data_IF_616076098606
#
_entry.id   IF_616076098606
#
_cell.length_a   1.000
_cell.length_b   1.000
_cell.length_c   1.000
_cell.angle_alpha   90.00
_cell.angle_beta   90.00
_cell.angle_gamma   90.00
#
_symmetry.space_group_name_H-M   'P 1'
#
loop_
_entity.id
_entity.type
_entity.pdbx_description
1 polymer ?
2 non-polymer ?
3 water ?
#
# COMPACT_ATOMS: atom_id res chain seq x y z
N UNK A 6 -3.28 3.55 9.76
CA UNK A 6 -1.86 3.59 10.07
C UNK A 6 -1.03 3.25 8.84
N UNK A 7 0.11 3.93 8.69
CA UNK A 7 1.02 3.68 7.58
C UNK A 7 1.87 2.45 7.92
N UNK A 8 1.67 1.37 7.17
CA UNK A 8 2.46 0.16 7.35
C UNK A 8 3.74 0.19 6.53
N UNK A 9 4.45 1.31 6.62
CA UNK A 9 5.70 1.49 5.88
C UNK A 9 6.81 0.72 6.56
N UNK A 10 7.56 -0.05 5.77
CA UNK A 10 8.68 -0.83 6.28
C UNK A 10 9.96 -0.01 6.18
N UNK A 11 10.74 0.00 7.26
CA UNK A 11 11.98 0.76 7.29
C UNK A 11 13.05 0.05 6.46
N UNK A 12 14.22 0.67 6.40
CA UNK A 12 15.34 0.07 5.66
C UNK A 12 15.75 -1.27 6.26
N UNK A 13 15.69 -1.38 7.59
CA UNK A 13 15.98 -2.66 8.22
C UNK A 13 14.86 -3.67 7.96
N UNK A 14 13.61 -3.20 7.95
CA UNK A 14 12.48 -4.11 7.82
C UNK A 14 12.39 -4.71 6.42
N UNK A 15 12.92 -4.03 5.41
CA UNK A 15 12.87 -4.56 4.06
C UNK A 15 13.87 -5.70 3.88
N UNK A 16 15.08 -5.54 4.42
CA UNK A 16 16.13 -6.55 4.33
C UNK A 16 16.20 -7.43 5.58
N UNK A 17 15.10 -7.54 6.31
CA UNK A 17 15.11 -8.28 7.57
C UNK A 17 15.30 -9.78 7.31
N UNK A 18 16.11 -10.42 8.15
CA UNK A 18 16.47 -11.82 8.20
C UNK A 18 15.68 -12.52 9.30
N UNK A 19 15.17 -13.74 9.04
CA UNK A 19 14.40 -14.44 10.07
C UNK A 19 15.23 -14.76 11.29
N UNK A 20 14.54 -14.86 12.43
CA UNK A 20 15.14 -15.32 13.68
C UNK A 20 14.93 -16.83 13.74
N UNK A 21 15.98 -17.58 13.42
CA UNK A 21 15.86 -19.02 13.26
C UNK A 21 15.41 -19.69 14.55
N UNK A 22 14.65 -20.77 14.40
CA UNK A 22 14.11 -21.49 15.53
C UNK A 22 15.21 -22.24 16.28
N UNK A 23 14.93 -22.56 17.54
CA UNK A 23 15.85 -23.28 18.39
C UNK A 23 15.33 -24.71 18.50
N UNK A 24 15.72 -25.56 17.54
CA UNK A 24 15.27 -26.95 17.54
C UNK A 24 15.93 -27.72 18.67
N UNK A 25 17.24 -27.53 18.87
CA UNK A 25 17.96 -28.19 19.95
C UNK A 25 17.31 -27.88 21.29
N UNK A 26 16.57 -28.86 21.82
CA UNK A 26 15.71 -28.68 22.98
C UNK A 26 16.35 -28.00 24.19
N UNK A 27 15.89 -26.78 24.47
CA UNK A 27 16.28 -26.06 25.67
C UNK A 27 15.07 -25.94 26.59
N UNK A 28 15.30 -26.11 27.89
CA UNK A 28 14.24 -26.01 28.88
C UNK A 28 14.32 -24.65 29.57
N UNK A 29 13.25 -23.87 29.45
CA UNK A 29 13.15 -22.55 30.07
C UNK A 29 12.15 -22.61 31.21
N UNK A 30 12.40 -21.82 32.25
CA UNK A 30 11.58 -21.81 33.45
C UNK A 30 10.50 -20.75 33.32
N UNK A 31 9.36 -21.00 33.96
CA UNK A 31 8.24 -20.05 33.93
C UNK A 31 7.67 -19.91 35.34
N UNK A 32 7.95 -18.78 35.98
CA UNK A 32 7.38 -18.51 37.29
C UNK A 32 5.96 -17.96 37.13
N UNK A 33 5.09 -18.21 38.12
CA UNK A 33 3.75 -17.61 38.06
C UNK A 33 3.76 -16.10 38.13
N UNK A 34 4.76 -15.52 38.79
CA UNK A 34 4.85 -14.06 38.87
C UNK A 34 5.26 -13.46 37.55
N UNK A 35 6.16 -14.13 36.81
CA UNK A 35 6.54 -13.67 35.49
C UNK A 35 5.47 -14.06 34.47
N UNK A 36 5.51 -13.39 33.31
CA UNK A 36 4.50 -13.56 32.27
C UNK A 36 3.09 -13.28 32.79
N UNK A 37 3.00 -12.44 33.82
CA UNK A 37 1.71 -12.18 34.47
C UNK A 37 0.90 -11.13 33.71
N UNK A 38 1.56 -10.16 33.09
CA UNK A 38 0.85 -9.05 32.47
C UNK A 38 0.13 -9.45 31.18
N UNK A 39 0.51 -10.56 30.57
CA UNK A 39 -0.06 -10.96 29.29
C UNK A 39 -1.02 -12.14 29.38
N UNK A 40 -0.93 -12.96 30.44
CA UNK A 40 -1.73 -14.16 30.55
C UNK A 40 -2.87 -14.03 31.55
N UNK A 41 -2.94 -12.95 32.31
CA UNK A 41 -3.98 -12.76 33.31
C UNK A 41 -5.07 -11.86 32.76
N UNK A 42 -6.31 -12.15 33.13
CA UNK A 42 -7.44 -11.32 32.71
C UNK A 42 -7.54 -10.09 33.60
N UNK A 43 -7.57 -8.88 33.02
CA UNK A 43 -7.60 -7.67 33.86
C UNK A 43 -8.96 -7.40 34.49
N UNK A 44 -9.85 -8.39 34.48
CA UNK A 44 -11.15 -8.30 35.12
C UNK A 44 -11.25 -9.21 36.34
N UNK A 45 -10.86 -10.47 36.20
CA UNK A 45 -10.88 -11.42 37.29
C UNK A 45 -9.50 -11.69 37.88
N UNK A 46 -8.44 -11.14 37.29
CA UNK A 46 -7.06 -11.25 37.76
C UNK A 46 -6.55 -12.68 37.75
N UNK A 47 -7.28 -13.61 37.15
CA UNK A 47 -6.84 -14.99 36.98
C UNK A 47 -6.38 -15.19 35.53
N UNK A 48 -5.74 -16.33 35.28
CA UNK A 48 -5.30 -16.65 33.93
C UNK A 48 -6.51 -16.76 32.99
N UNK A 49 -6.27 -16.44 31.72
CA UNK A 49 -7.35 -16.39 30.74
C UNK A 49 -7.97 -17.78 30.55
N UNK A 50 -9.29 -17.83 30.67
CA UNK A 50 -10.07 -19.04 30.42
C UNK A 50 -11.12 -18.71 29.37
N UNK A 51 -11.10 -19.46 28.27
CA UNK A 51 -11.91 -19.16 27.08
C UNK A 51 -11.68 -17.72 26.66
N UNK A 52 -10.51 -17.51 26.06
CA UNK A 52 -10.02 -16.17 25.79
C UNK A 52 -10.82 -15.48 24.70
N UNK A 53 -11.14 -14.20 24.92
CA UNK A 53 -11.78 -13.34 23.93
C UNK A 53 -10.84 -12.21 23.56
N UNK A 54 -10.89 -11.79 22.30
CA UNK A 54 -10.02 -10.74 21.79
C UNK A 54 -10.85 -9.68 21.07
N UNK A 55 -10.46 -8.42 21.28
CA UNK A 55 -11.13 -7.31 20.61
C UNK A 55 -10.48 -7.04 19.26
N UNK A 56 -11.32 -6.80 18.25
CA UNK A 56 -10.82 -6.59 16.91
C UNK A 56 -10.19 -5.21 16.74
N UNK A 57 -10.60 -4.23 17.55
CA UNK A 57 -10.11 -2.86 17.41
C UNK A 57 -8.79 -2.62 18.12
N UNK A 58 -8.45 -3.44 19.13
CA UNK A 58 -7.24 -3.18 19.91
C UNK A 58 -6.47 -4.42 20.31
N UNK A 59 -6.96 -5.63 20.02
CA UNK A 59 -6.25 -6.88 20.34
C UNK A 59 -5.92 -6.98 21.81
N UNK A 60 -6.95 -6.86 22.65
CA UNK A 60 -6.83 -7.00 24.09
C UNK A 60 -7.63 -8.20 24.55
N UNK A 61 -6.99 -9.09 25.31
CA UNK A 61 -7.58 -10.37 25.66
C UNK A 61 -8.28 -10.31 27.01
N UNK A 62 -9.43 -10.99 27.09
CA UNK A 62 -10.18 -11.14 28.33
C UNK A 62 -10.80 -12.53 28.37
N UNK A 63 -11.42 -12.86 29.49
CA UNK A 63 -12.19 -14.08 29.59
C UNK A 63 -13.54 -13.90 28.89
N UNK A 64 -14.05 -15.00 28.34
CA UNK A 64 -15.32 -14.94 27.62
C UNK A 64 -16.45 -14.48 28.53
N UNK A 65 -16.54 -15.05 29.73
CA UNK A 65 -17.58 -14.66 30.67
C UNK A 65 -17.32 -13.27 31.24
N UNK A 66 -16.06 -12.86 31.33
CA UNK A 66 -15.72 -11.58 31.97
C UNK A 66 -16.03 -10.41 31.05
N UNK A 67 -15.60 -10.47 29.79
CA UNK A 67 -15.81 -9.34 28.89
C UNK A 67 -17.29 -9.18 28.56
N UNK A 68 -18.04 -10.29 28.51
CA UNK A 68 -19.47 -10.19 28.26
C UNK A 68 -20.18 -9.51 29.42
N UNK A 69 -19.68 -9.70 30.64
CA UNK A 69 -20.28 -9.04 31.80
C UNK A 69 -20.10 -7.53 31.74
N UNK A 70 -18.89 -7.07 31.46
CA UNK A 70 -18.61 -5.63 31.48
C UNK A 70 -19.31 -4.90 30.34
N UNK A 71 -19.57 -5.58 29.23
CA UNK A 71 -20.21 -4.92 28.10
C UNK A 71 -21.70 -4.71 28.32
N UNK A 72 -22.39 -5.72 28.87
CA UNK A 72 -23.82 -5.58 29.12
C UNK A 72 -24.13 -4.56 30.21
N UNK A 73 -23.15 -4.22 31.04
CA UNK A 73 -23.33 -3.28 32.15
C UNK A 73 -22.26 -2.19 32.11
N UNK A 74 -22.07 -1.60 30.93
CA UNK A 74 -21.06 -0.58 30.78
C UNK A 74 -21.31 0.28 29.57
N UNK A 75 -20.26 0.98 29.13
CA UNK A 75 -20.32 1.89 28.00
C UNK A 75 -19.94 1.23 26.68
N UNK A 76 -19.91 -0.11 26.63
CA UNK A 76 -19.48 -0.85 25.45
C UNK A 76 -18.08 -0.42 25.01
N UNK A 77 -17.19 -0.24 25.97
CA UNK A 77 -15.81 0.13 25.71
C UNK A 77 -14.89 -1.02 26.06
N UNK A 78 -13.63 -0.90 25.65
CA UNK A 78 -12.63 -1.86 26.06
C UNK A 78 -12.18 -1.55 27.47
N UNK A 79 -12.24 -2.52 28.40
CA UNK A 79 -11.90 -2.24 29.80
C UNK A 79 -10.45 -1.82 30.01
N UNK A 80 -9.58 -2.01 29.02
CA UNK A 80 -8.15 -1.74 29.19
C UNK A 80 -7.75 -0.40 28.56
N UNK A 81 -7.97 -0.25 27.25
CA UNK A 81 -7.53 0.94 26.53
C UNK A 81 -8.61 2.00 26.41
N UNK A 82 -9.84 1.72 26.83
CA UNK A 82 -10.96 2.67 26.79
C UNK A 82 -11.19 3.16 25.35
N UNK A 83 -11.34 2.21 24.43
CA UNK A 83 -11.67 2.50 23.05
C UNK A 83 -13.09 2.01 22.76
N UNK A 84 -13.72 2.64 21.78
CA UNK A 84 -15.13 2.36 21.49
C UNK A 84 -15.26 1.09 20.65
N UNK A 85 -16.16 0.21 21.07
CA UNK A 85 -16.47 -1.02 20.36
C UNK A 85 -17.63 -0.81 19.39
N UNK A 86 -17.91 -1.85 18.60
CA UNK A 86 -19.09 -1.87 17.76
C UNK A 86 -20.09 -2.83 18.42
N UNK A 87 -20.06 -2.84 19.76
CA UNK A 87 -21.08 -3.45 20.61
C UNK A 87 -21.29 -4.95 20.37
N UNK A 88 -21.03 -5.43 19.16
CA UNK A 88 -21.26 -6.82 18.84
C UNK A 88 -20.46 -7.18 17.61
N UNK A 89 -20.06 -8.46 17.54
CA UNK A 89 -19.24 -8.98 16.45
C UNK A 89 -17.87 -8.28 16.41
N UNK A 90 -17.51 -7.58 17.49
CA UNK A 90 -16.16 -7.06 17.67
C UNK A 90 -15.27 -8.00 18.45
N UNK A 91 -15.85 -8.98 19.14
CA UNK A 91 -15.09 -9.96 19.92
C UNK A 91 -15.04 -11.28 19.15
N UNK A 92 -13.83 -11.75 18.88
CA UNK A 92 -13.62 -13.06 18.31
C UNK A 92 -12.85 -13.92 19.29
N UNK A 93 -13.25 -15.16 19.53
CA UNK A 93 -12.47 -16.03 20.42
C UNK A 93 -11.06 -16.25 19.87
N UNK A 94 -10.12 -16.44 20.80
CA UNK A 94 -8.71 -16.65 20.46
C UNK A 94 -8.37 -18.12 20.72
N UNK A 95 -8.55 -19.00 19.73
CA UNK A 95 -8.31 -20.43 20.00
C UNK A 95 -6.84 -20.78 20.13
N UNK A 96 -5.98 -20.20 19.28
CA UNK A 96 -4.55 -20.47 19.38
C UNK A 96 -3.93 -19.84 20.62
N UNK A 97 -4.60 -18.86 21.24
CA UNK A 97 -4.13 -18.33 22.50
C UNK A 97 -4.45 -19.26 23.66
N UNK A 98 -5.60 -19.95 23.60
CA UNK A 98 -5.92 -20.94 24.63
C UNK A 98 -4.97 -22.11 24.59
N UNK A 99 -4.50 -22.50 23.39
CA UNK A 99 -3.51 -23.57 23.29
C UNK A 99 -2.20 -23.17 23.95
N UNK A 100 -1.80 -21.90 23.80
CA UNK A 100 -0.60 -21.42 24.47
C UNK A 100 -0.79 -21.35 25.98
N UNK A 101 -2.00 -21.06 26.44
CA UNK A 101 -2.27 -21.04 27.88
C UNK A 101 -2.22 -22.44 28.46
N UNK A 102 -2.80 -23.41 27.75
CA UNK A 102 -2.80 -24.81 28.19
C UNK A 102 -1.41 -25.43 28.17
N UNK A 103 -0.38 -24.69 27.78
CA UNK A 103 0.99 -25.18 27.80
C UNK A 103 1.85 -24.58 28.90
N UNK A 104 1.35 -23.56 29.61
CA UNK A 104 2.24 -22.76 30.45
C UNK A 104 1.51 -22.23 31.68
N UNK A 105 0.40 -22.86 32.04
CA UNK A 105 -0.31 -22.45 33.26
C UNK A 105 0.48 -22.69 34.55
N UNK A 106 1.43 -23.65 34.64
CA UNK A 106 2.15 -23.73 35.92
C UNK A 106 2.87 -22.44 36.31
N UNK A 111 5.61 -25.19 39.42
CA UNK A 111 6.22 -24.05 38.76
C UNK A 111 7.47 -24.61 38.06
N UNK A 112 7.25 -25.25 36.92
CA UNK A 112 8.25 -26.12 36.32
C UNK A 112 8.79 -25.52 35.02
N UNK A 113 9.84 -26.15 34.50
CA UNK A 113 10.52 -25.74 33.28
C UNK A 113 9.91 -26.46 32.07
N UNK A 114 9.97 -25.79 30.92
CA UNK A 114 9.25 -26.22 29.72
C UNK A 114 10.24 -26.38 28.57
N UNK A 115 10.04 -27.44 27.77
CA UNK A 115 10.77 -27.57 26.52
C UNK A 115 10.27 -26.56 25.51
N UNK A 116 11.20 -25.85 24.87
CA UNK A 116 10.82 -24.83 23.91
C UNK A 116 10.21 -25.44 22.65
N UNK A 117 10.55 -26.70 22.35
CA UNK A 117 10.00 -27.35 21.17
C UNK A 117 8.49 -27.53 21.27
N UNK A 118 7.95 -27.51 22.49
CA UNK A 118 6.49 -27.54 22.67
C UNK A 118 5.86 -26.16 22.53
N UNK A 119 6.66 -25.10 22.68
CA UNK A 119 6.16 -23.74 22.56
C UNK A 119 6.40 -23.12 21.19
N UNK A 120 7.30 -23.69 20.39
CA UNK A 120 7.62 -23.12 19.08
C UNK A 120 6.40 -22.96 18.17
N UNK A 121 5.47 -23.91 18.05
CA UNK A 121 4.32 -23.68 17.16
C UNK A 121 3.55 -22.41 17.46
N UNK A 122 3.56 -21.93 18.70
CA UNK A 122 2.84 -20.73 19.08
C UNK A 122 3.68 -19.46 18.98
N UNK A 123 4.95 -19.58 18.62
CA UNK A 123 5.86 -18.43 18.61
C UNK A 123 6.56 -18.23 17.27
N UNK A 124 6.13 -18.90 16.21
CA UNK A 124 6.82 -18.86 14.93
C UNK A 124 5.90 -18.39 13.82
N UNK A 125 6.49 -17.71 12.84
CA UNK A 125 5.77 -17.18 11.69
C UNK A 125 5.92 -18.12 10.51
N UNK A 126 4.79 -18.52 9.92
CA UNK A 126 4.82 -19.45 8.79
C UNK A 126 5.37 -18.83 7.52
N UNK A 127 5.51 -17.51 7.48
CA UNK A 127 6.00 -16.84 6.27
C UNK A 127 7.53 -16.75 6.24
N UNK A 128 8.16 -16.49 7.37
CA UNK A 128 9.62 -16.44 7.43
C UNK A 128 10.23 -17.72 8.00
N UNK A 129 9.44 -18.56 8.66
CA UNK A 129 9.99 -19.77 9.25
C UNK A 129 10.78 -19.53 10.52
N UNK A 130 10.54 -18.43 11.21
CA UNK A 130 11.26 -18.12 12.43
C UNK A 130 10.38 -17.48 13.49
N UNK A 131 11.00 -17.02 14.57
CA UNK A 131 10.25 -16.46 15.69
C UNK A 131 9.60 -15.14 15.28
N UNK A 132 8.63 -14.71 16.09
CA UNK A 132 7.88 -13.50 15.81
C UNK A 132 8.71 -12.26 16.13
N UNK A 133 8.83 -11.36 15.16
CA UNK A 133 9.45 -10.06 15.34
C UNK A 133 8.46 -9.02 14.84
N UNK A 134 8.07 -8.10 15.73
CA UNK A 134 6.99 -7.14 15.46
C UNK A 134 5.73 -7.89 15.03
N UNK A 135 5.15 -8.59 16.00
CA UNK A 135 4.04 -9.49 15.74
C UNK A 135 2.81 -8.70 15.29
N UNK A 136 2.32 -9.01 14.10
CA UNK A 136 1.10 -8.43 13.55
C UNK A 136 0.04 -9.51 13.41
N UNK A 137 -1.21 -9.16 13.71
CA UNK A 137 -2.30 -10.12 13.76
C UNK A 137 -3.44 -9.67 12.84
N UNK A 138 -3.96 -10.59 12.05
CA UNK A 138 -5.16 -10.37 11.26
C UNK A 138 -6.37 -10.43 12.20
N UNK A 139 -7.09 -9.32 12.33
CA UNK A 139 -8.12 -9.20 13.35
C UNK A 139 -9.38 -9.96 12.94
N UNK A 140 -9.39 -10.50 11.72
CA UNK A 140 -10.55 -11.26 11.25
C UNK A 140 -10.46 -12.74 11.62
N UNK A 141 -9.26 -13.31 11.66
CA UNK A 141 -9.08 -14.71 12.01
C UNK A 141 -8.12 -14.92 13.17
N UNK A 142 -7.49 -13.85 13.66
CA UNK A 142 -6.55 -13.91 14.78
C UNK A 142 -5.37 -14.84 14.47
N UNK A 143 -4.81 -14.67 13.28
CA UNK A 143 -3.58 -15.35 12.88
C UNK A 143 -2.45 -14.33 12.83
N UNK A 144 -1.33 -14.67 13.46
CA UNK A 144 -0.24 -13.73 13.69
C UNK A 144 0.95 -14.04 12.79
N UNK A 145 1.62 -12.99 12.33
CA UNK A 145 2.82 -13.10 11.52
C UNK A 145 3.75 -11.95 11.88
N UNK A 146 4.97 -11.99 11.35
CA UNK A 146 5.88 -10.87 11.50
C UNK A 146 5.38 -9.67 10.69
N UNK A 147 5.65 -8.47 11.19
CA UNK A 147 5.18 -7.25 10.54
C UNK A 147 5.69 -7.18 9.09
N UNK A 148 6.98 -7.50 8.89
CA UNK A 148 7.54 -7.45 7.54
C UNK A 148 6.96 -8.56 6.67
N UNK A 149 6.63 -9.71 7.25
CA UNK A 149 6.18 -10.84 6.46
C UNK A 149 4.75 -10.64 5.95
N UNK A 150 3.83 -10.26 6.84
CA UNK A 150 2.43 -10.16 6.43
C UNK A 150 2.22 -8.96 5.52
N UNK A 151 2.92 -7.86 5.77
CA UNK A 151 2.79 -6.68 4.92
C UNK A 151 3.38 -6.96 3.54
N UNK A 152 4.56 -7.60 3.49
CA UNK A 152 5.11 -8.05 2.22
C UNK A 152 4.16 -9.01 1.52
N UNK A 153 3.51 -9.88 2.28
CA UNK A 153 2.64 -10.90 1.70
C UNK A 153 1.36 -10.27 1.14
N UNK A 154 0.73 -9.36 1.89
CA UNK A 154 -0.56 -8.81 1.49
C UNK A 154 -0.46 -7.90 0.27
N UNK A 155 0.75 -7.62 -0.25
CA UNK A 155 0.86 -6.89 -1.50
C UNK A 155 0.39 -7.72 -2.69
N UNK A 156 0.29 -9.03 -2.54
CA UNK A 156 -0.09 -9.93 -3.63
C UNK A 156 -1.39 -10.68 -3.39
N UNK A 157 -1.78 -10.90 -2.14
CA UNK A 157 -2.99 -11.64 -1.81
C UNK A 157 -3.79 -10.89 -0.77
N UNK A 158 -5.12 -10.98 -0.87
CA UNK A 158 -6.04 -10.37 0.08
C UNK A 158 -6.60 -11.37 1.06
N UNK A 159 -5.97 -12.54 1.19
CA UNK A 159 -6.48 -13.62 2.02
C UNK A 159 -5.40 -14.04 3.02
N UNK A 160 -5.82 -14.82 4.03
CA UNK A 160 -4.90 -15.26 5.06
C UNK A 160 -4.01 -16.39 4.53
N UNK A 161 -2.72 -16.40 4.87
CA UNK A 161 -1.86 -17.49 4.44
C UNK A 161 -2.21 -18.84 5.04
N UNK A 162 -2.92 -18.86 6.17
CA UNK A 162 -3.20 -20.11 6.89
C UNK A 162 -4.61 -20.58 6.60
N UNK A 163 -5.60 -19.93 7.24
CA UNK A 163 -6.99 -20.34 7.09
C UNK A 163 -7.62 -19.87 5.78
N UNK A 164 -6.95 -18.96 5.05
CA UNK A 164 -7.39 -18.52 3.73
C UNK A 164 -8.75 -17.81 3.77
N UNK A 165 -9.02 -17.08 4.84
CA UNK A 165 -10.19 -16.21 4.89
C UNK A 165 -9.80 -14.85 4.34
N UNK A 166 -10.78 -14.12 3.82
CA UNK A 166 -10.52 -12.83 3.21
C UNK A 166 -10.19 -11.80 4.28
N UNK A 167 -9.01 -11.18 4.17
CA UNK A 167 -8.61 -10.16 5.13
C UNK A 167 -9.48 -8.92 4.98
N UNK A 168 -9.50 -8.34 3.79
CA UNK A 168 -10.34 -7.18 3.51
C UNK A 168 -10.76 -7.23 2.05
N UNK A 169 -11.85 -6.53 1.74
CA UNK A 169 -12.41 -6.56 0.40
C UNK A 169 -11.50 -5.87 -0.61
N UNK A 170 -10.87 -4.76 -0.21
CA UNK A 170 -10.03 -3.99 -1.12
C UNK A 170 -8.65 -3.74 -0.54
N UNK A 171 -8.58 -3.11 0.63
CA UNK A 171 -7.32 -2.75 1.26
C UNK A 171 -7.06 -3.66 2.45
N UNK A 172 -6.23 -4.69 2.31
CA UNK A 172 -6.05 -5.65 3.42
C UNK A 172 -5.40 -5.05 4.65
N UNK A 173 -4.67 -3.93 4.52
CA UNK A 173 -4.00 -3.32 5.66
C UNK A 173 -4.99 -2.72 6.66
N UNK A 174 -6.27 -2.62 6.31
CA UNK A 174 -7.24 -2.06 7.24
C UNK A 174 -7.56 -3.04 8.37
N UNK A 175 -7.41 -4.34 8.14
CA UNK A 175 -7.83 -5.37 9.08
C UNK A 175 -6.65 -6.13 9.67
N UNK A 176 -5.51 -5.47 9.85
CA UNK A 176 -4.40 -6.03 10.61
C UNK A 176 -4.03 -5.05 11.71
N UNK A 177 -3.42 -5.57 12.76
CA UNK A 177 -3.09 -4.75 13.92
C UNK A 177 -1.89 -5.35 14.63
N UNK A 178 -1.08 -4.48 15.24
CA UNK A 178 0.07 -4.94 15.99
C UNK A 178 -0.38 -5.66 17.26
N UNK A 179 0.23 -6.81 17.53
CA UNK A 179 -0.09 -7.63 18.69
C UNK A 179 1.04 -7.46 19.70
N UNK A 180 0.97 -6.39 20.49
CA UNK A 180 2.00 -6.13 21.49
C UNK A 180 1.97 -7.16 22.61
N UNK A 181 0.79 -7.65 22.97
CA UNK A 181 0.70 -8.65 24.03
C UNK A 181 1.38 -9.95 23.61
N UNK A 182 1.18 -10.38 22.37
CA UNK A 182 1.81 -11.60 21.88
C UNK A 182 3.32 -11.43 21.74
N UNK A 183 3.76 -10.27 21.22
CA UNK A 183 5.19 -10.04 21.03
C UNK A 183 5.93 -10.01 22.36
N UNK A 184 5.27 -9.53 23.42
CA UNK A 184 5.92 -9.51 24.73
C UNK A 184 6.10 -10.92 25.29
N UNK A 185 5.22 -11.85 24.93
CA UNK A 185 5.38 -13.23 25.37
C UNK A 185 6.57 -13.88 24.67
N UNK A 186 6.79 -13.53 23.40
CA UNK A 186 7.88 -14.14 22.65
C UNK A 186 9.24 -13.65 23.15
N UNK A 187 9.36 -12.35 23.41
CA UNK A 187 10.64 -11.80 23.86
C UNK A 187 11.00 -12.29 25.26
N UNK A 188 10.01 -12.65 26.08
CA UNK A 188 10.28 -13.17 27.41
C UNK A 188 10.56 -14.66 27.41
N UNK A 189 9.82 -15.44 26.61
CA UNK A 189 10.03 -16.87 26.56
C UNK A 189 11.37 -17.21 25.91
N UNK A 190 11.60 -16.70 24.70
CA UNK A 190 12.81 -17.00 23.95
C UNK A 190 13.98 -16.24 24.55
N UNK A 191 14.98 -16.92 25.11
CA UNK A 191 16.11 -16.21 25.71
C UNK A 191 16.99 -15.57 24.66
N UNK A 192 17.39 -14.32 24.91
CA UNK A 192 18.29 -13.62 24.02
C UNK A 192 17.70 -13.20 22.71
N UNK A 193 16.39 -13.38 22.50
CA UNK A 193 15.77 -12.94 21.26
C UNK A 193 15.70 -11.42 21.18
N UNK A 194 15.23 -10.77 22.25
CA UNK A 194 15.18 -9.32 22.28
C UNK A 194 16.57 -8.72 22.18
N UNK A 195 17.58 -9.38 22.74
CA UNK A 195 18.95 -8.87 22.64
C UNK A 195 19.47 -8.99 21.21
N UNK A 196 19.26 -10.15 20.58
CA UNK A 196 19.77 -10.37 19.23
C UNK A 196 19.04 -9.50 18.21
N UNK A 197 17.71 -9.39 18.35
CA UNK A 197 16.94 -8.60 17.39
C UNK A 197 17.30 -7.12 17.46
N UNK A 198 17.55 -6.60 18.67
CA UNK A 198 17.92 -5.20 18.79
C UNK A 198 19.35 -4.95 18.35
N UNK A 199 20.22 -5.96 18.46
CA UNK A 199 21.58 -5.81 17.94
C UNK A 199 21.59 -5.89 16.42
N UNK A 200 20.73 -6.73 15.85
CA UNK A 200 20.60 -6.78 14.39
C UNK A 200 20.25 -5.42 13.81
N UNK A 201 19.38 -4.68 14.50
CA UNK A 201 19.01 -3.35 14.04
C UNK A 201 20.17 -2.37 14.24
N UNK A 202 20.90 -2.51 15.34
CA UNK A 202 22.02 -1.60 15.61
C UNK A 202 23.17 -1.84 14.63
N UNK A 203 23.46 -3.10 14.32
CA UNK A 203 24.52 -3.39 13.35
C UNK A 203 24.16 -2.89 11.96
N UNK A 204 22.88 -2.93 11.60
CA UNK A 204 22.46 -2.48 10.28
C UNK A 204 22.61 -0.97 10.14
N UNK A 205 22.08 -0.21 11.10
CA UNK A 205 22.18 1.24 11.05
C UNK A 205 23.59 1.75 11.35
N UNK A 206 24.47 0.91 11.89
CA UNK A 206 25.88 1.26 12.03
C UNK A 206 26.66 1.07 10.74
N UNK A 207 26.08 0.38 9.76
CA UNK A 207 26.71 0.19 8.46
C UNK A 207 25.97 0.89 7.33
N UNK A 208 24.77 1.40 7.58
CA UNK A 208 23.97 2.12 6.58
C UNK A 208 23.46 3.41 7.20
N UNK A 209 24.34 4.40 7.44
CA UNK A 209 23.93 5.65 8.06
C UNK A 209 23.49 6.71 7.05
N UNK B 7 5.28 3.46 -3.16
CA UNK B 7 3.93 3.08 -2.74
C UNK B 7 2.89 4.08 -3.22
N UNK B 8 1.68 3.59 -3.49
CA UNK B 8 0.59 4.45 -3.95
C UNK B 8 -0.43 4.65 -2.85
N UNK B 9 -0.02 5.28 -1.74
CA UNK B 9 -0.87 5.49 -0.58
C UNK B 9 -1.64 6.79 -0.77
N UNK B 10 -2.96 6.68 -0.93
CA UNK B 10 -3.78 7.87 -1.12
C UNK B 10 -3.90 8.65 0.18
N UNK B 11 -3.67 9.96 0.11
CA UNK B 11 -3.75 10.81 1.29
C UNK B 11 -5.21 11.02 1.69
N UNK B 12 -5.41 11.81 2.73
CA UNK B 12 -6.78 12.10 3.20
C UNK B 12 -7.60 12.78 2.11
N UNK B 13 -6.99 13.73 1.40
CA UNK B 13 -7.70 14.40 0.32
C UNK B 13 -7.99 13.44 -0.83
N UNK B 14 -6.98 12.67 -1.24
CA UNK B 14 -7.14 11.76 -2.38
C UNK B 14 -8.14 10.66 -2.11
N UNK B 15 -8.38 10.31 -0.83
CA UNK B 15 -9.35 9.27 -0.52
C UNK B 15 -10.79 9.74 -0.71
N UNK B 16 -11.05 11.04 -0.53
CA UNK B 16 -12.40 11.57 -0.59
C UNK B 16 -12.58 12.62 -1.67
N UNK B 17 -11.62 12.78 -2.57
CA UNK B 17 -11.73 13.83 -3.59
C UNK B 17 -12.86 13.53 -4.55
N UNK B 18 -13.53 14.58 -5.00
CA UNK B 18 -14.65 14.49 -5.92
C UNK B 18 -14.18 14.72 -7.35
N UNK B 19 -14.95 14.28 -8.34
CA UNK B 19 -14.58 14.52 -9.73
C UNK B 19 -14.47 16.00 -10.05
N UNK B 20 -13.50 16.35 -10.89
CA UNK B 20 -13.39 17.70 -11.43
C UNK B 20 -14.33 17.83 -12.63
N UNK B 21 -15.41 18.58 -12.44
CA UNK B 21 -16.44 18.67 -13.47
C UNK B 21 -15.87 19.19 -14.78
N UNK B 22 -16.13 18.47 -15.87
CA UNK B 22 -15.66 18.87 -17.17
C UNK B 22 -16.45 20.07 -17.69
N UNK B 23 -16.16 20.46 -18.93
CA UNK B 23 -16.78 21.64 -19.54
C UNK B 23 -17.50 21.20 -20.81
N UNK B 24 -18.81 21.38 -20.83
CA UNK B 24 -19.62 21.19 -22.03
C UNK B 24 -20.19 22.51 -22.53
N UNK B 25 -19.67 23.64 -22.03
CA UNK B 25 -20.21 24.94 -22.41
C UNK B 25 -19.89 25.30 -23.85
N UNK B 26 -18.82 24.75 -24.41
CA UNK B 26 -18.40 25.10 -25.75
C UNK B 26 -17.34 26.18 -25.82
N UNK B 27 -16.49 26.28 -24.81
CA UNK B 27 -15.44 27.29 -24.81
C UNK B 27 -14.39 26.98 -25.85
N UNK B 28 -13.77 28.02 -26.38
CA UNK B 28 -12.69 27.90 -27.36
C UNK B 28 -11.40 28.42 -26.74
N UNK B 29 -10.42 27.54 -26.59
CA UNK B 29 -9.11 27.90 -26.07
C UNK B 29 -8.19 28.22 -27.24
N UNK B 30 -7.49 29.34 -27.16
CA UNK B 30 -6.55 29.75 -28.20
C UNK B 30 -5.17 29.20 -27.87
N UNK B 31 -4.65 28.36 -28.76
CA UNK B 31 -3.37 27.67 -28.54
C UNK B 31 -2.50 27.91 -29.76
N UNK B 32 -1.34 28.53 -29.53
CA UNK B 32 -0.35 28.80 -30.56
C UNK B 32 0.75 27.74 -30.52
N UNK B 33 1.58 27.66 -31.57
CA UNK B 33 2.72 26.73 -31.51
C UNK B 33 3.68 27.04 -30.39
N UNK B 34 3.81 28.31 -30.02
CA UNK B 34 4.66 28.66 -28.88
C UNK B 34 4.02 28.21 -27.57
N UNK B 35 2.69 28.13 -27.51
CA UNK B 35 2.01 27.62 -26.34
C UNK B 35 2.08 26.10 -26.31
N UNK B 36 2.31 25.54 -25.13
CA UNK B 36 2.51 24.11 -24.92
C UNK B 36 3.67 23.56 -25.75
N UNK B 37 4.62 24.43 -26.11
CA UNK B 37 5.70 24.00 -26.99
C UNK B 37 6.68 23.07 -26.29
N UNK B 38 6.79 23.17 -24.96
CA UNK B 38 7.73 22.33 -24.24
C UNK B 38 7.24 20.89 -24.11
N UNK B 39 5.93 20.69 -24.01
CA UNK B 39 5.36 19.36 -23.85
C UNK B 39 5.14 18.64 -25.17
N UNK B 40 5.20 19.35 -26.30
CA UNK B 40 4.93 18.76 -27.60
C UNK B 40 6.15 18.83 -28.52
N UNK B 41 7.35 18.94 -27.95
CA UNK B 41 8.57 19.03 -28.73
C UNK B 41 9.47 17.84 -28.39
N UNK B 42 9.90 17.12 -29.42
CA UNK B 42 10.86 16.05 -29.23
C UNK B 42 12.24 16.62 -28.99
N UNK B 43 12.91 16.28 -27.88
CA UNK B 43 14.21 16.89 -27.58
C UNK B 43 15.31 16.53 -28.59
N UNK B 44 15.00 15.65 -29.53
CA UNK B 44 15.95 15.25 -30.56
C UNK B 44 15.74 16.02 -31.86
N UNK B 45 14.48 16.19 -32.29
CA UNK B 45 14.19 16.89 -33.53
C UNK B 45 13.73 18.33 -33.32
N UNK B 46 13.24 18.67 -32.12
CA UNK B 46 12.82 20.03 -31.77
C UNK B 46 11.69 20.52 -32.66
N UNK B 47 10.74 19.63 -32.97
CA UNK B 47 9.54 19.97 -33.70
C UNK B 47 8.37 19.23 -33.07
N UNK B 48 7.23 19.22 -33.75
CA UNK B 48 6.08 18.50 -33.25
C UNK B 48 6.32 16.99 -33.35
N UNK B 49 5.62 16.24 -32.51
CA UNK B 49 5.80 14.79 -32.42
C UNK B 49 5.18 14.10 -33.63
N UNK B 50 6.00 13.42 -34.41
CA UNK B 50 5.55 12.57 -35.50
C UNK B 50 5.95 11.13 -35.17
N UNK B 51 4.96 10.25 -35.12
CA UNK B 51 5.15 8.87 -34.68
C UNK B 51 5.78 8.85 -33.29
N UNK B 52 4.95 9.06 -32.27
CA UNK B 52 5.44 9.23 -30.91
C UNK B 52 5.78 7.89 -30.28
N UNK B 53 6.87 7.87 -29.52
CA UNK B 53 7.25 6.74 -28.69
C UNK B 53 7.36 7.19 -27.23
N UNK B 54 7.42 6.22 -26.33
CA UNK B 54 7.42 6.52 -24.91
C UNK B 54 8.24 5.47 -24.16
N UNK B 55 9.14 5.94 -23.30
CA UNK B 55 9.91 5.04 -22.46
C UNK B 55 9.04 4.53 -21.31
N UNK B 56 9.03 3.21 -21.12
CA UNK B 56 8.16 2.62 -20.10
C UNK B 56 8.64 2.84 -18.68
N UNK B 57 9.89 3.28 -18.50
CA UNK B 57 10.42 3.49 -17.15
C UNK B 57 10.23 4.91 -16.66
N UNK B 58 10.09 5.88 -17.55
CA UNK B 58 9.97 7.28 -17.18
C UNK B 58 8.86 8.02 -17.88
N UNK B 59 8.19 7.41 -18.87
CA UNK B 59 7.07 8.03 -19.59
C UNK B 59 7.50 9.35 -20.24
N UNK B 60 8.55 9.26 -21.07
CA UNK B 60 9.06 10.40 -21.81
C UNK B 60 8.80 10.20 -23.29
N UNK B 61 8.25 11.22 -23.94
CA UNK B 61 7.81 11.12 -25.33
C UNK B 61 8.92 11.55 -26.27
N UNK B 62 9.19 10.72 -27.27
CA UNK B 62 10.10 11.05 -28.35
C UNK B 62 9.51 10.55 -29.67
N UNK B 63 10.07 11.03 -30.78
CA UNK B 63 9.65 10.56 -32.09
C UNK B 63 10.28 9.21 -32.39
N UNK B 64 9.59 8.41 -33.21
CA UNK B 64 10.04 7.06 -33.50
C UNK B 64 11.38 7.07 -34.22
N UNK B 65 11.47 7.83 -35.32
CA UNK B 65 12.71 7.89 -36.09
C UNK B 65 13.83 8.64 -35.37
N UNK B 66 13.54 9.26 -34.24
CA UNK B 66 14.53 10.04 -33.51
C UNK B 66 15.06 9.37 -32.26
N UNK B 67 14.23 8.60 -31.54
CA UNK B 67 14.71 7.96 -30.32
C UNK B 67 15.52 6.71 -30.65
N UNK B 68 15.23 6.03 -31.75
CA UNK B 68 15.99 4.84 -32.12
C UNK B 68 17.40 5.22 -32.52
N UNK B 69 17.56 6.33 -33.25
CA UNK B 69 18.89 6.81 -33.60
C UNK B 69 19.64 7.30 -32.36
N UNK B 70 18.93 7.97 -31.44
CA UNK B 70 19.57 8.46 -30.23
C UNK B 70 20.03 7.30 -29.34
N UNK B 71 19.20 6.27 -29.19
CA UNK B 71 19.57 5.10 -28.41
C UNK B 71 20.51 4.16 -29.16
N UNK B 72 20.90 4.51 -30.38
CA UNK B 72 21.79 3.69 -31.18
C UNK B 72 23.26 4.03 -30.98
N UNK B 73 23.57 5.08 -30.23
CA UNK B 73 24.92 5.62 -30.13
C UNK B 73 25.54 5.43 -28.74
N UNK B 74 25.36 4.23 -28.17
CA UNK B 74 26.15 3.81 -27.04
C UNK B 74 25.95 4.52 -25.71
N UNK B 75 24.71 4.70 -25.28
CA UNK B 75 24.46 5.11 -23.91
C UNK B 75 23.29 4.37 -23.26
N UNK B 76 22.27 4.00 -24.03
CA UNK B 76 21.19 3.13 -23.55
C UNK B 76 20.51 3.71 -22.32
N UNK B 77 20.31 5.03 -22.32
CA UNK B 77 19.62 5.73 -21.26
C UNK B 77 18.58 6.65 -21.89
N UNK B 78 17.63 7.09 -21.07
CA UNK B 78 16.64 8.04 -21.56
C UNK B 78 17.30 9.41 -21.73
N UNK B 79 17.22 10.02 -22.91
CA UNK B 79 17.90 11.30 -23.14
C UNK B 79 17.41 12.44 -22.27
N UNK B 80 16.36 12.24 -21.46
CA UNK B 80 15.79 13.31 -20.64
C UNK B 80 16.22 13.18 -19.17
N UNK B 81 15.81 12.10 -18.51
CA UNK B 81 16.11 11.89 -17.10
C UNK B 81 17.42 11.16 -16.86
N UNK B 82 18.10 10.73 -17.92
CA UNK B 82 19.40 10.07 -17.82
C UNK B 82 19.33 8.82 -16.95
N UNK B 83 18.23 8.07 -17.08
CA UNK B 83 18.03 6.84 -16.34
C UNK B 83 18.20 5.64 -17.26
N UNK B 84 18.70 4.55 -16.69
CA UNK B 84 18.97 3.34 -17.47
C UNK B 84 17.67 2.75 -18.02
N UNK B 85 17.75 2.23 -19.24
CA UNK B 85 16.60 1.66 -19.92
C UNK B 85 16.97 0.28 -20.46
N UNK B 86 16.19 -0.73 -20.09
CA UNK B 86 16.26 -2.02 -20.76
C UNK B 86 15.85 -1.77 -22.21
N UNK B 87 16.85 -1.68 -23.10
CA UNK B 87 16.69 -1.03 -24.39
C UNK B 87 15.43 -1.47 -25.13
N UNK B 88 15.29 -2.77 -25.35
CA UNK B 88 14.19 -3.28 -26.15
C UNK B 88 12.99 -3.63 -25.26
N UNK B 89 11.80 -3.51 -25.84
CA UNK B 89 10.50 -3.73 -25.21
C UNK B 89 10.17 -2.67 -24.16
N UNK B 90 11.01 -1.64 -24.00
CA UNK B 90 10.71 -0.52 -23.12
C UNK B 90 10.19 0.68 -23.88
N UNK B 91 10.09 0.59 -25.20
CA UNK B 91 9.54 1.66 -26.04
C UNK B 91 8.28 1.15 -26.71
N UNK B 92 7.21 1.95 -26.64
CA UNK B 92 5.95 1.59 -27.26
C UNK B 92 5.37 2.85 -27.90
N UNK B 93 4.89 2.75 -29.15
CA UNK B 93 4.22 3.91 -29.76
C UNK B 93 2.97 4.29 -28.99
N UNK B 94 2.66 5.59 -29.01
CA UNK B 94 1.56 6.16 -28.24
C UNK B 94 0.54 6.73 -29.22
N UNK B 95 -0.37 5.89 -29.73
CA UNK B 95 -1.39 6.42 -30.66
C UNK B 95 -2.35 7.39 -30.00
N UNK B 96 -2.61 7.23 -28.70
CA UNK B 96 -3.49 8.17 -28.01
C UNK B 96 -2.85 9.55 -27.87
N UNK B 97 -1.52 9.60 -27.82
CA UNK B 97 -0.84 10.89 -27.75
C UNK B 97 -0.77 11.56 -29.11
N UNK B 98 -0.55 10.78 -30.17
CA UNK B 98 -0.57 11.35 -31.52
C UNK B 98 -1.98 11.77 -31.93
N UNK B 99 -3.00 11.10 -31.38
CA UNK B 99 -4.38 11.55 -31.60
C UNK B 99 -4.62 12.92 -30.97
N UNK B 100 -3.86 13.27 -29.94
CA UNK B 100 -3.97 14.60 -29.33
C UNK B 100 -3.18 15.64 -30.10
N UNK B 101 -2.07 15.24 -30.73
CA UNK B 101 -1.27 16.18 -31.51
C UNK B 101 -2.04 16.63 -32.75
N UNK B 102 -2.75 15.71 -33.40
CA UNK B 102 -3.53 16.06 -34.58
C UNK B 102 -4.64 17.04 -34.26
N UNK B 103 -5.06 17.13 -32.99
CA UNK B 103 -6.05 18.13 -32.61
C UNK B 103 -5.43 19.52 -32.54
N UNK B 104 -4.17 19.60 -32.09
CA UNK B 104 -3.47 20.88 -31.97
C UNK B 104 -2.39 20.95 -33.03
N UNK B 105 -2.79 21.32 -34.26
CA UNK B 105 -1.81 21.43 -35.34
C UNK B 105 -0.78 22.51 -35.07
N UNK B 106 -1.14 23.75 -34.71
CA UNK B 106 -0.08 24.70 -34.34
C UNK B 106 0.17 24.73 -32.83
N UNK B 111 -1.28 29.53 -35.07
CA UNK B 111 -2.17 29.53 -33.91
C UNK B 111 -3.60 29.22 -34.31
N UNK B 112 -4.36 28.62 -33.40
CA UNK B 112 -5.74 28.23 -33.68
C UNK B 112 -6.56 28.35 -32.41
N UNK B 113 -7.88 28.29 -32.58
CA UNK B 113 -8.83 28.17 -31.48
C UNK B 113 -9.58 26.85 -31.66
N UNK B 114 -9.64 26.06 -30.59
CA UNK B 114 -10.26 24.74 -30.64
C UNK B 114 -11.30 24.67 -29.53
N UNK B 115 -12.50 24.21 -29.89
CA UNK B 115 -13.52 23.94 -28.89
C UNK B 115 -13.04 22.84 -27.96
N UNK B 116 -13.10 23.11 -26.65
CA UNK B 116 -12.61 22.15 -25.67
C UNK B 116 -13.42 20.85 -25.70
N UNK B 117 -14.61 20.87 -26.27
CA UNK B 117 -15.38 19.63 -26.44
C UNK B 117 -14.68 18.65 -27.35
N UNK B 118 -13.80 19.13 -28.24
CA UNK B 118 -12.99 18.26 -29.07
C UNK B 118 -11.79 17.68 -28.33
N UNK B 119 -11.36 18.33 -27.24
CA UNK B 119 -10.22 17.87 -26.45
C UNK B 119 -10.65 17.07 -25.22
N UNK B 120 -11.93 17.10 -24.86
CA UNK B 120 -12.39 16.38 -23.67
C UNK B 120 -12.11 14.87 -23.72
N UNK B 121 -12.33 14.15 -24.82
CA UNK B 121 -12.00 12.72 -24.83
C UNK B 121 -10.52 12.43 -24.61
N UNK B 122 -9.64 13.41 -24.79
CA UNK B 122 -8.21 13.22 -24.58
C UNK B 122 -7.73 13.75 -23.24
N UNK B 123 -8.61 14.38 -22.45
CA UNK B 123 -8.21 14.98 -21.19
C UNK B 123 -9.10 14.56 -20.02
N UNK B 124 -9.92 13.52 -20.18
CA UNK B 124 -10.84 13.10 -19.14
C UNK B 124 -10.60 11.64 -18.77
N UNK B 125 -10.83 11.33 -17.50
CA UNK B 125 -10.69 9.98 -16.97
C UNK B 125 -12.01 9.23 -17.12
N UNK B 126 -11.93 7.98 -17.60
CA UNK B 126 -13.13 7.21 -17.85
C UNK B 126 -13.77 6.71 -16.57
N UNK B 127 -13.04 6.71 -15.46
CA UNK B 127 -13.60 6.32 -14.16
C UNK B 127 -14.12 7.50 -13.38
N UNK B 128 -13.47 8.65 -13.47
CA UNK B 128 -13.83 9.83 -12.69
C UNK B 128 -15.02 10.57 -13.27
N UNK B 129 -15.16 10.60 -14.60
CA UNK B 129 -16.16 11.42 -15.23
C UNK B 129 -15.74 12.86 -15.46
N UNK B 130 -14.50 13.22 -15.13
CA UNK B 130 -14.01 14.56 -15.34
C UNK B 130 -12.56 14.59 -15.78
N UNK B 131 -11.92 15.76 -15.66
CA UNK B 131 -10.56 15.92 -16.14
C UNK B 131 -9.57 15.16 -15.26
N UNK B 132 -8.39 14.90 -15.81
CA UNK B 132 -7.35 14.19 -15.09
C UNK B 132 -6.82 15.05 -13.96
N UNK B 133 -6.72 14.45 -12.77
CA UNK B 133 -6.05 15.08 -11.62
C UNK B 133 -5.00 14.09 -11.13
N UNK B 134 -3.74 14.52 -11.15
CA UNK B 134 -2.60 13.64 -10.92
C UNK B 134 -2.66 12.46 -11.88
N UNK B 135 -2.28 12.69 -13.13
CA UNK B 135 -2.42 11.67 -14.16
C UNK B 135 -1.51 10.49 -13.88
N UNK B 136 -2.03 9.29 -14.15
CA UNK B 136 -1.28 8.05 -13.97
C UNK B 136 -1.53 7.16 -15.17
N UNK B 137 -0.46 6.61 -15.74
CA UNK B 137 -0.51 5.85 -16.98
C UNK B 137 0.00 4.44 -16.74
N UNK B 138 -0.74 3.45 -17.24
CA UNK B 138 -0.29 2.07 -17.26
C UNK B 138 0.77 1.93 -18.34
N UNK B 139 2.00 1.56 -17.93
CA UNK B 139 3.12 1.50 -18.87
C UNK B 139 3.03 0.32 -19.83
N UNK B 140 2.00 -0.50 -19.73
CA UNK B 140 1.83 -1.62 -20.64
C UNK B 140 1.05 -1.23 -21.90
N UNK B 141 -0.11 -0.59 -21.71
CA UNK B 141 -0.98 -0.21 -22.82
C UNK B 141 -1.06 1.29 -23.04
N UNK B 142 -0.39 2.09 -22.19
CA UNK B 142 -0.38 3.54 -22.31
C UNK B 142 -1.78 4.13 -22.23
N UNK B 143 -2.58 3.64 -21.30
CA UNK B 143 -3.87 4.23 -20.97
C UNK B 143 -3.75 5.00 -19.66
N UNK B 144 -4.40 6.16 -19.60
CA UNK B 144 -4.23 7.10 -18.50
C UNK B 144 -5.51 7.26 -17.71
N UNK B 145 -5.35 7.41 -16.40
CA UNK B 145 -6.46 7.69 -15.50
C UNK B 145 -5.96 8.61 -14.40
N UNK B 146 -6.89 9.07 -13.56
CA UNK B 146 -6.48 9.82 -12.38
C UNK B 146 -5.74 8.90 -11.41
N UNK B 147 -4.95 9.52 -10.54
CA UNK B 147 -4.17 8.75 -9.57
C UNK B 147 -5.09 7.96 -8.64
N UNK B 148 -6.07 8.64 -8.03
CA UNK B 148 -6.97 7.97 -7.09
C UNK B 148 -7.91 7.00 -7.77
N UNK B 149 -8.20 7.21 -9.06
CA UNK B 149 -9.16 6.36 -9.76
C UNK B 149 -8.57 5.00 -10.08
N UNK B 150 -7.38 4.98 -10.69
CA UNK B 150 -6.79 3.71 -11.10
C UNK B 150 -6.29 2.92 -9.89
N UNK B 151 -5.82 3.60 -8.85
CA UNK B 151 -5.37 2.91 -7.65
C UNK B 151 -6.52 2.18 -6.97
N UNK B 152 -7.68 2.85 -6.86
CA UNK B 152 -8.86 2.19 -6.31
C UNK B 152 -9.34 1.07 -7.21
N UNK B 153 -9.21 1.24 -8.54
CA UNK B 153 -9.63 0.21 -9.46
C UNK B 153 -8.75 -1.03 -9.34
N UNK B 154 -7.43 -0.85 -9.24
CA UNK B 154 -6.52 -1.98 -9.19
C UNK B 154 -6.61 -2.75 -7.88
N UNK B 155 -7.38 -2.26 -6.90
CA UNK B 155 -7.59 -3.01 -5.67
C UNK B 155 -8.51 -4.21 -5.89
N UNK B 156 -9.28 -4.22 -6.98
CA UNK B 156 -10.21 -5.30 -7.27
C UNK B 156 -10.00 -5.90 -8.66
N UNK B 157 -8.93 -5.53 -9.36
CA UNK B 157 -8.69 -6.02 -10.70
C UNK B 157 -7.22 -5.83 -11.05
N UNK B 158 -6.71 -6.73 -11.91
CA UNK B 158 -5.35 -6.63 -12.43
C UNK B 158 -5.36 -6.47 -13.94
N UNK B 159 -6.45 -5.93 -14.49
CA UNK B 159 -6.61 -5.72 -15.92
C UNK B 159 -7.02 -4.28 -16.17
N UNK B 160 -6.82 -3.82 -17.40
CA UNK B 160 -7.11 -2.44 -17.74
C UNK B 160 -8.62 -2.22 -17.81
N UNK B 161 -9.12 -1.09 -17.31
CA UNK B 161 -10.56 -0.80 -17.43
C UNK B 161 -11.02 -0.52 -18.85
N UNK B 162 -10.11 -0.28 -19.79
CA UNK B 162 -10.49 0.10 -21.14
C UNK B 162 -10.20 -1.02 -22.12
N UNK B 163 -8.92 -1.32 -22.34
CA UNK B 163 -8.52 -2.33 -23.30
C UNK B 163 -8.48 -3.74 -22.71
N UNK B 164 -8.60 -3.86 -21.38
CA UNK B 164 -8.73 -5.16 -20.72
C UNK B 164 -7.49 -6.04 -20.91
N UNK B 165 -6.31 -5.43 -20.81
CA UNK B 165 -5.05 -6.15 -20.86
C UNK B 165 -4.52 -6.32 -19.45
N UNK B 166 -3.75 -7.38 -19.23
CA UNK B 166 -3.25 -7.70 -17.90
C UNK B 166 -2.18 -6.69 -17.49
N UNK B 167 -2.44 -5.96 -16.41
CA UNK B 167 -1.46 -5.01 -15.90
C UNK B 167 -0.28 -5.75 -15.29
N UNK B 168 -0.55 -6.76 -14.47
CA UNK B 168 0.48 -7.56 -13.84
C UNK B 168 -0.14 -8.83 -13.31
N UNK B 169 0.66 -9.90 -13.26
CA UNK B 169 0.14 -11.19 -12.81
C UNK B 169 -0.11 -11.20 -11.31
N UNK B 170 0.61 -10.38 -10.55
CA UNK B 170 0.49 -10.39 -9.09
C UNK B 170 0.22 -9.00 -8.53
N UNK B 171 1.16 -8.07 -8.75
CA UNK B 171 1.09 -6.73 -8.18
C UNK B 171 0.79 -5.72 -9.28
N UNK B 172 -0.46 -5.30 -9.47
CA UNK B 172 -0.77 -4.37 -10.57
C UNK B 172 -0.12 -3.01 -10.42
N UNK B 173 0.03 -2.50 -9.19
CA UNK B 173 0.63 -1.19 -8.98
C UNK B 173 2.07 -1.13 -9.42
N UNK B 174 2.68 -2.26 -9.79
CA UNK B 174 4.09 -2.27 -10.16
C UNK B 174 4.32 -1.69 -11.56
N UNK B 175 3.32 -1.74 -12.43
CA UNK B 175 3.46 -1.32 -13.82
C UNK B 175 2.54 -0.15 -14.15
N UNK B 176 2.39 0.78 -13.21
CA UNK B 176 1.74 2.06 -13.46
C UNK B 176 2.70 3.16 -13.05
N UNK B 177 2.54 4.34 -13.66
CA UNK B 177 3.49 5.42 -13.45
C UNK B 177 2.78 6.76 -13.61
N UNK B 178 3.27 7.76 -12.90
CA UNK B 178 2.73 9.10 -13.01
C UNK B 178 3.05 9.69 -14.37
N UNK B 179 2.06 10.35 -14.97
CA UNK B 179 2.21 10.98 -16.27
C UNK B 179 2.23 12.50 -16.09
N UNK B 180 3.36 13.01 -15.59
CA UNK B 180 3.51 14.45 -15.40
C UNK B 180 3.46 15.19 -16.73
N UNK B 181 3.91 14.55 -17.81
CA UNK B 181 3.83 15.18 -19.13
C UNK B 181 2.38 15.38 -19.55
N UNK B 182 1.54 14.38 -19.31
CA UNK B 182 0.14 14.48 -19.72
C UNK B 182 -0.64 15.42 -18.80
N UNK B 183 -0.37 15.36 -17.49
CA UNK B 183 -1.10 16.20 -16.56
C UNK B 183 -0.82 17.68 -16.78
N UNK B 184 0.40 18.03 -17.21
CA UNK B 184 0.72 19.43 -17.49
C UNK B 184 -0.02 19.91 -18.73
N UNK B 185 -0.31 19.02 -19.69
CA UNK B 185 -1.09 19.42 -20.85
C UNK B 185 -2.53 19.70 -20.45
N UNK B 186 -3.06 18.95 -19.48
CA UNK B 186 -4.43 19.18 -19.03
C UNK B 186 -4.52 20.46 -18.23
N UNK B 187 -3.52 20.73 -17.38
CA UNK B 187 -3.53 21.95 -16.57
C UNK B 187 -3.41 23.22 -17.41
N UNK B 188 -2.83 23.12 -18.61
CA UNK B 188 -2.65 24.30 -19.45
C UNK B 188 -3.76 24.47 -20.47
N UNK B 189 -4.35 23.38 -20.95
CA UNK B 189 -5.46 23.48 -21.91
C UNK B 189 -6.76 23.88 -21.22
N UNK B 190 -6.97 23.40 -20.00
CA UNK B 190 -8.21 23.66 -19.25
C UNK B 190 -7.97 24.90 -18.39
N UNK B 191 -8.64 26.02 -18.66
CA UNK B 191 -8.41 27.23 -17.86
C UNK B 191 -8.96 27.08 -16.45
N UNK B 192 -8.16 27.47 -15.45
CA UNK B 192 -8.58 27.45 -14.08
C UNK B 192 -8.62 26.09 -13.41
N UNK B 193 -8.21 25.04 -14.12
CA UNK B 193 -8.22 23.70 -13.52
C UNK B 193 -7.17 23.60 -12.41
N UNK B 194 -6.01 24.22 -12.60
CA UNK B 194 -4.98 24.19 -11.58
C UNK B 194 -5.39 24.98 -10.35
N UNK B 195 -5.99 26.16 -10.54
CA UNK B 195 -6.44 26.95 -9.41
C UNK B 195 -7.55 26.23 -8.65
N UNK B 196 -8.51 25.63 -9.37
CA UNK B 196 -9.62 24.95 -8.71
C UNK B 196 -9.13 23.74 -7.92
N UNK B 197 -8.25 22.93 -8.52
CA UNK B 197 -7.79 21.73 -7.84
C UNK B 197 -6.92 22.06 -6.64
N UNK B 198 -6.04 23.06 -6.76
CA UNK B 198 -5.19 23.43 -5.64
C UNK B 198 -5.99 24.10 -4.53
N UNK B 199 -7.07 24.81 -4.89
CA UNK B 199 -7.92 25.39 -3.85
C UNK B 199 -8.69 24.30 -3.11
N UNK B 200 -9.10 23.25 -3.80
CA UNK B 200 -9.76 22.13 -3.13
C UNK B 200 -8.84 21.48 -2.10
N UNK B 201 -7.53 21.47 -2.36
CA UNK B 201 -6.59 20.89 -1.40
C UNK B 201 -6.45 21.78 -0.16
N UNK B 202 -6.39 23.09 -0.36
CA UNK B 202 -6.30 24.00 0.78
C UNK B 202 -7.58 23.95 1.61
N UNK B 203 -8.74 23.98 0.96
CA UNK B 203 -10.01 23.98 1.69
C UNK B 203 -10.19 22.72 2.51
N UNK B 204 -9.58 21.61 2.08
CA UNK B 204 -9.70 20.37 2.85
C UNK B 204 -8.81 20.40 4.09
N UNK B 205 -7.52 20.71 3.92
CA UNK B 205 -6.60 20.71 5.04
C UNK B 205 -6.80 21.91 5.96
N UNK B 206 -7.51 22.94 5.50
CA UNK B 206 -7.94 24.00 6.41
C UNK B 206 -9.12 23.57 7.26
N UNK B 207 -9.80 22.48 6.87
CA UNK B 207 -10.91 21.94 7.65
C UNK B 207 -10.56 20.67 8.39
N UNK B 208 -9.55 19.92 7.94
CA UNK B 208 -9.12 18.68 8.59
C UNK B 208 -7.61 18.76 8.83
N UNK B 209 -7.18 19.52 9.85
CA UNK B 209 -5.76 19.63 10.20
C UNK B 209 -5.36 18.69 11.33
X LIG C 1 7.95 -13.88 9.81
X LIG D 1 -6.17 -16.73 9.30
X LIG E 1 -8.34 -2.32 24.17
X LIG F 1 -11.52 -13.06 33.43
X LIG G 1 -10.37 10.18 -12.51
X LIG H 1 -5.38 0.04 -21.42
X LIG I 1 13.36 9.53 -19.05
X LIG J 1 11.91 14.08 -32.98
#
# INVERSE_FOLDING_TARGET
TQPLSKTWELSLYELQRTPQEAITDGLEIVVSPRSLHSELMCPICLDMLKNTMTTKECLHRFCADCIITALRSGNKECPTCRKKLVSKRSLRPDPNFDALISKIYPSMHRTTRIKITELNPHLMCVLCGGYFIDATTIIECLHSFCKTCIVRYLETSKYCPICDVQVHKTRPLLNIRSDKTLQDIVYKLVPGLFKNEMKRRRDFYAAHPSA
TQPLSKTWELSLYELQRTPQEAITDGLEIVVSPRSLHSELMCPICLDMLKNTMTTKECLHRFCADCIITALRSGNKECPTCRKKLVSKRSLRPDPNFDALISKIYPSMHRTTRIKITELNPHLMCVLCGGYFIDATTIIECLHSFCKTCIVRYLETSKYCPICDVQVHKTRPLLNIRSDKTLQDIVYKLVPGLFKNEMKRRRDFYAAHPSA
ZN ZN
ZN ZN
ZN ZN
ZN ZN
ZN ZN
ZN ZN
ZN ZN
ZN ZN
#
